data_IF_277833152924
#
_entry.id   IF_277833152924
#
_cell.length_a   1.000
_cell.length_b   1.000
_cell.length_c   1.000
_cell.angle_alpha   90.00
_cell.angle_beta   90.00
_cell.angle_gamma   90.00
#
_symmetry.space_group_name_H-M   'P 1'
#
loop_
_entity.id
_entity.type
_entity.pdbx_description
1 polymer ?
#
# COMPACT_ATOMS: atom_id res chain seq x y z
N UNK A 1 5.19 -14.41 5.84
CA UNK A 1 4.92 -12.94 5.16
C UNK A 1 4.52 -12.76 3.81
N UNK A 2 4.61 -13.92 2.59
CA UNK A 2 4.42 -14.21 1.51
C UNK A 2 2.98 -14.42 1.04
N UNK A 3 2.07 -14.95 1.87
CA UNK A 3 0.80 -15.62 2.18
C UNK A 3 -0.07 -14.65 1.90
N UNK A 4 -0.70 -13.42 2.02
CA UNK A 4 -1.52 -12.80 2.03
C UNK A 4 -1.68 -11.89 0.61
N UNK A 5 -0.05 -12.26 0.11
CA UNK A 5 -0.51 -11.81 -1.32
C UNK A 5 -0.90 -12.73 -2.30
N UNK A 6 -0.01 -14.03 -2.29
CA UNK A 6 -0.21 -14.90 -2.50
C UNK A 6 -2.08 -15.66 -2.54
N UNK A 7 -2.64 -15.88 -1.82
CA UNK A 7 -3.82 -15.47 -1.04
C UNK A 7 -4.79 -14.23 -2.14
N UNK A 8 -4.35 -13.33 -2.42
CA UNK A 8 -4.58 -11.92 -3.22
C UNK A 8 -4.64 -12.84 -4.71
N UNK A 9 -3.41 -13.25 -5.07
CA UNK A 9 -3.67 -13.36 -6.40
C UNK A 9 -4.30 -15.44 -6.67
N UNK A 10 -4.86 -16.32 -5.54
CA UNK A 10 -5.67 -17.11 -5.46
C UNK A 10 -7.04 -16.45 -5.88
N UNK A 11 -7.27 -15.49 -4.89
CA UNK A 11 -8.59 -15.08 -5.07
C UNK A 11 -9.08 -14.26 -6.28
N UNK A 12 -7.89 -13.58 -7.25
CA UNK A 12 -8.46 -12.32 -8.04
C UNK A 12 -8.58 -14.02 -9.29
N UNK A 13 -7.52 -14.94 -9.24
CA UNK A 13 -7.69 -16.19 -10.15
C UNK A 13 -8.83 -17.21 -10.29
N UNK A 14 -9.43 -17.17 -9.14
CA UNK A 14 -10.53 -18.22 -8.81
C UNK A 14 -11.15 -17.10 -9.10
N UNK A 15 -11.93 -15.98 -8.86
CA UNK A 15 -13.23 -14.85 -9.18
C UNK A 15 -12.69 -14.57 -10.33
N UNK A 16 -12.26 -14.87 -11.31
CA UNK A 16 -11.53 -13.79 -12.20
C UNK A 16 -13.32 -13.09 -13.28
N UNK A 17 -14.27 -14.04 -13.14
CA UNK A 17 -15.24 -13.69 -13.81
C UNK A 17 -16.09 -12.96 -12.72
N UNK A 18 -16.05 -12.07 -11.52
CA UNK A 18 -16.82 -11.57 -10.81
C UNK A 18 -15.53 -10.20 -9.97
N UNK A 19 -16.62 -9.03 -10.05
CA UNK A 19 -16.48 -8.10 -9.53
C UNK A 19 -14.91 -7.56 -10.37
N UNK A 20 -13.94 -6.70 -10.48
CA UNK A 20 -12.92 -6.15 -10.95
C UNK A 20 -11.63 -7.11 -11.65
N UNK A 21 -12.11 -7.82 -12.88
CA UNK A 21 -11.48 -8.58 -13.52
C UNK A 21 -10.12 -8.39 -13.81
N UNK A 22 -9.66 -6.61 -13.50
CA UNK A 22 -8.23 -6.46 -14.01
C UNK A 22 -7.39 -6.37 -13.07
N UNK A 23 -7.53 -6.87 -11.91
CA UNK A 23 -6.37 -6.82 -10.60
C UNK A 23 -5.38 -7.28 -10.99
N UNK A 24 -4.96 -8.45 -11.92
CA UNK A 24 -3.80 -8.98 -12.38
C UNK A 24 -3.29 -8.24 -13.89
N UNK A 25 -4.12 -7.35 -14.21
CA UNK A 25 -3.75 -7.21 -15.88
C UNK A 25 -5.05 -7.68 -16.72
N UNK A 26 -5.67 -7.04 -17.86
CA UNK A 26 -6.27 -7.66 -18.93
C UNK A 26 -5.97 -8.60 -19.72
N UNK A 27 -4.33 -8.54 -20.18
CA UNK A 27 -3.99 -8.90 -20.95
C UNK A 27 -1.95 -9.00 -20.79
N UNK A 28 -1.73 -9.83 -20.07
CA UNK A 28 -0.11 -10.37 -19.56
C UNK A 28 0.30 -9.74 -18.28
N UNK A 29 -0.11 -9.49 -17.10
CA UNK A 29 0.07 -8.95 -16.12
C UNK A 29 1.44 -9.04 -15.16
N UNK A 30 2.71 -8.98 -16.29
CA UNK A 30 4.15 -9.00 -15.90
C UNK A 30 4.18 -7.44 -15.34
N UNK A 31 3.33 -6.26 -15.68
CA UNK A 31 4.01 -5.43 -14.93
C UNK A 31 3.08 -5.33 -13.62
N UNK A 32 1.57 -5.91 -13.46
CA UNK A 32 1.22 -5.76 -12.18
C UNK A 32 2.50 -6.80 -11.26
N UNK A 33 2.88 -8.04 -11.84
CA UNK A 33 3.80 -8.99 -10.96
C UNK A 33 5.03 -7.98 -10.77
N UNK A 34 5.53 -7.36 -11.80
CA UNK A 34 7.09 -6.62 -11.57
C UNK A 34 6.92 -5.55 -10.50
N UNK A 35 5.53 -4.48 -10.51
CA UNK A 35 5.45 -3.76 -9.77
C UNK A 35 5.00 -4.06 -8.17
N UNK A 36 4.02 -5.17 -8.15
CA UNK A 36 3.80 -6.10 -6.95
C UNK A 36 5.23 -6.49 -6.15
N UNK A 37 6.41 -7.29 -7.10
CA UNK A 37 7.54 -7.39 -6.14
C UNK A 37 8.44 -5.91 -5.61
N UNK A 38 8.62 -5.24 -6.79
CA UNK A 38 8.95 -4.09 -6.33
C UNK A 38 8.17 -3.36 -4.79
N UNK A 39 6.95 -3.29 -4.65
CA UNK A 39 6.68 -3.33 -3.49
C UNK A 39 7.43 -3.93 -2.37
N UNK A 40 7.29 -5.62 -2.53
CA UNK A 40 7.73 -6.13 -1.62
C UNK A 40 9.00 -6.30 -1.40
N UNK A 41 10.01 -5.67 -2.09
CA UNK A 41 11.18 -6.05 -1.91
C UNK A 41 11.68 -4.15 -1.41
N UNK A 42 10.75 -2.85 -2.04
CA UNK A 42 11.51 -1.89 -1.45
C UNK A 42 10.12 -0.69 -0.79
N UNK A 43 9.40 -1.21 -0.86
CA UNK A 43 7.98 -0.36 -0.18
C UNK A 43 7.88 -1.25 1.59
N UNK A 44 7.73 -2.21 1.60
CA UNK A 44 7.23 -3.22 2.63
C UNK A 44 8.19 -3.31 3.52
N UNK A 45 9.10 -3.40 3.09
CA UNK A 45 10.71 -3.23 5.02
C UNK A 45 10.25 -2.45 5.38
N UNK A 46 10.89 -0.88 4.81
CA UNK A 46 10.81 0.29 5.63
C UNK A 46 9.17 1.04 5.97
N UNK A 47 8.26 0.44 5.04
CA UNK A 47 6.67 0.74 5.69
C UNK A 47 6.28 -0.43 6.80
N UNK A 48 6.56 -1.38 6.74
CA UNK A 48 6.59 -2.60 7.70
C UNK A 48 7.17 -2.23 8.97
N UNK A 49 8.33 -1.66 8.56
CA UNK A 49 9.16 -0.99 10.72
C UNK A 49 8.37 0.29 10.85
N UNK A 50 7.70 1.08 10.10
CA UNK A 50 6.85 2.05 10.16
C UNK A 50 5.65 2.06 11.18
N UNK A 51 5.03 0.93 10.05
CA UNK A 51 3.69 0.38 10.90
C UNK A 51 3.82 -0.32 12.34
N UNK A 52 5.14 -1.06 12.63
CA UNK A 52 5.30 -1.54 13.68
C UNK A 52 5.12 -0.70 14.97
N UNK A 53 6.44 0.58 14.84
CA UNK A 53 6.74 1.48 15.65
C UNK A 53 5.64 2.40 16.00
N UNK A 54 5.18 3.14 14.69
CA UNK A 54 3.51 3.65 14.64
C UNK A 54 2.37 3.54 14.93
N UNK A 55 2.26 2.34 15.36
CA UNK A 55 0.62 1.85 15.10
C UNK A 55 0.77 0.50 16.25
N UNK A 56 1.77 -0.38 16.34
CA UNK A 56 1.69 -1.68 17.06
C UNK A 56 2.31 -1.34 18.41
N UNK A 57 3.83 -1.14 18.32
CA UNK A 57 4.81 -0.58 19.85
C UNK A 57 4.04 0.38 20.91
N UNK A 58 2.98 1.21 20.45
CA UNK A 58 2.35 1.86 21.68
C UNK A 58 0.96 1.13 21.88
N UNK A 59 0.39 0.29 20.89
CA UNK A 59 -0.56 -0.54 21.80
C UNK A 59 -0.16 -1.91 22.45
N UNK A 60 0.91 -2.42 22.56
CA UNK A 60 1.46 -3.56 23.63
C UNK A 60 2.52 -2.46 24.21
N UNK A 61 2.56 -1.57 24.50
CA UNK A 61 3.20 -0.55 25.22
C UNK A 61 4.45 -0.87 25.40
N UNK A 62 4.64 -0.28 24.52
CA UNK A 62 6.91 -1.04 24.39
C UNK A 62 6.65 0.61 23.52
N UNK A 63 8.29 1.14 23.68
CA UNK A 63 8.70 2.16 23.83
C UNK A 63 8.98 2.36 22.23
N UNK A 64 8.58 3.39 21.47
CA UNK A 64 8.98 3.97 20.54
C UNK A 64 10.96 3.99 20.21
N UNK A 65 10.90 3.32 19.15
CA UNK A 65 12.39 3.84 18.60
C UNK A 65 12.05 4.78 17.61
N UNK A 66 12.92 6.45 17.92
CA UNK A 66 12.63 7.13 17.38
C UNK A 66 14.26 7.32 15.95
N UNK A 67 15.01 6.99 16.59
CA UNK A 67 16.23 6.25 15.34
C UNK A 67 15.75 5.79 14.13
N UNK A 68 15.01 4.34 14.35
CA UNK A 68 14.33 3.53 13.41
C UNK A 68 13.21 4.09 12.70
N UNK A 69 12.38 4.98 13.13
CA UNK A 69 11.31 5.50 12.30
C UNK A 69 11.64 7.03 11.70
N UNK A 70 13.07 7.33 12.03
CA UNK A 70 13.92 8.32 11.01
C UNK A 70 14.33 7.49 9.76
N UNK A 71 15.20 6.81 10.10
CA UNK A 71 15.77 6.27 9.33
C UNK A 71 14.88 5.37 8.05
N UNK A 72 13.54 4.92 8.40
CA UNK A 72 12.75 4.32 7.55
C UNK A 72 12.19 5.48 7.02
N UNK A 73 11.67 6.49 7.58
CA UNK A 73 11.02 7.42 6.81
C UNK A 73 12.11 8.15 5.67
N UNK A 74 13.43 8.23 5.97
CA UNK A 74 13.86 8.65 4.85
C UNK A 74 14.20 7.58 3.44
N UNK A 75 14.33 6.04 4.04
CA UNK A 75 14.20 4.94 3.02
C UNK A 75 12.67 5.27 2.16
N UNK A 76 11.63 4.96 2.85
CA UNK A 76 10.54 4.88 2.19
C UNK A 76 10.24 6.06 1.39
N UNK A 77 10.59 7.27 1.30
CA UNK A 77 10.79 8.82 0.81
C UNK A 77 11.58 8.33 -0.63
N UNK A 78 12.40 7.77 -0.11
CA UNK A 78 13.04 7.64 -1.67
C UNK A 78 12.59 6.83 -2.33
N UNK A 79 12.14 5.57 -1.67
CA UNK A 79 10.91 4.50 -2.56
C UNK A 79 9.59 5.26 -3.86
N UNK A 80 8.94 6.38 -2.28
CA UNK A 80 8.21 7.49 -3.30
C UNK A 80 8.58 8.17 -4.31
N UNK A 81 10.03 8.81 -3.93
CA UNK A 81 10.06 9.68 -5.49
C UNK A 81 10.94 8.44 -6.51
N UNK A 82 10.91 7.53 -6.45
CA UNK A 82 10.53 6.66 -7.84
C UNK A 82 9.22 6.48 -8.12
N UNK A 83 8.13 6.35 -7.07
CA UNK A 83 6.84 6.43 -7.23
C UNK A 83 6.42 7.34 -7.90
N UNK A 84 6.69 8.74 -7.51
CA UNK A 84 6.25 9.84 -8.55
C UNK A 84 6.56 10.37 -9.46
N UNK A 85 7.85 10.10 -10.14
CA UNK A 85 7.75 9.65 -11.73
C UNK A 85 7.39 8.39 -12.44
N UNK A 86 6.99 7.44 -11.67
CA UNK A 86 6.46 6.10 -12.44
C UNK A 86 4.68 7.18 -12.48
N UNK A 87 3.98 7.66 -11.45
CA UNK A 87 2.45 7.94 -10.90
C UNK A 87 2.56 9.23 -12.42
N UNK A 88 3.72 9.89 -12.83
CA UNK A 88 3.83 10.82 -13.85
C UNK A 88 3.25 10.69 -15.13
N UNK A 89 4.14 9.41 -15.42
CA UNK A 89 3.71 8.57 -16.68
C UNK A 89 2.01 7.67 -16.77
N UNK A 90 1.76 7.89 -15.29
CA UNK A 90 0.56 6.65 -15.50
C UNK A 90 -0.08 6.72 -14.25
N UNK A 91 -1.75 6.35 -14.41
CA UNK A 91 -2.19 6.97 -13.70
C UNK A 91 -2.19 5.80 -12.12
N UNK A 92 -2.18 4.96 -12.07
CA UNK A 92 -1.69 3.75 -11.00
C UNK A 92 -0.52 3.14 -11.75
N UNK A 93 0.12 2.30 -10.04
CA UNK A 93 1.90 1.73 -10.93
C UNK A 93 1.95 1.06 -11.74
N UNK A 94 0.97 -0.12 -12.23
CA UNK A 94 0.90 -1.12 -13.52
C UNK A 94 0.03 -0.79 -14.42
N UNK A 95 0.02 0.53 -14.50
CA UNK A 95 -0.54 1.60 -15.68
C UNK A 95 -2.28 2.23 -15.53
N UNK A 96 -2.75 2.70 -16.17
CA UNK A 96 -4.04 3.22 -16.49
C UNK A 96 -5.48 2.60 -15.39
N UNK A 97 -5.49 1.40 -15.11
CA UNK A 97 -6.07 0.67 -14.24
C UNK A 97 -6.21 0.22 -13.00
N UNK A 98 -6.43 0.20 -11.93
CA UNK A 98 -6.08 -0.48 -10.47
C UNK A 98 -5.54 -1.15 -10.42
N UNK A 99 -4.73 -1.60 -9.98
CA UNK A 99 -4.61 -3.42 -9.96
C UNK A 99 -4.11 -3.97 -8.45
N UNK A 100 -3.81 -5.12 -8.27
CA UNK A 100 -3.18 -5.40 -7.28
C UNK A 100 -1.85 -4.94 -6.60
N UNK A 101 -0.98 -4.37 -7.45
CA UNK A 101 0.33 -3.49 -7.32
C UNK A 101 -0.41 -2.49 -6.56
N UNK A 102 -1.53 -1.46 -6.76
CA UNK A 102 -1.85 -0.32 -5.88
C UNK A 102 -2.35 -0.73 -4.54
N UNK A 103 -3.40 -1.75 -4.69
CA UNK A 103 -4.27 -2.31 -3.66
C UNK A 103 -3.11 -3.12 -2.64
N UNK A 104 -2.03 -3.48 -2.58
CA UNK A 104 -1.38 -4.36 -1.57
C UNK A 104 -0.43 -2.67 -1.01
N UNK A 105 -0.99 -1.48 -1.06
CA UNK A 105 0.44 -0.68 -0.16
C UNK A 105 -1.09 0.01 0.66
N UNK A 106 -2.20 -0.26 0.82
CA UNK A 106 -3.16 0.43 1.53
C UNK A 106 -2.90 0.48 2.89
N UNK A 107 -2.96 -1.21 3.10
CA UNK A 107 -2.35 -1.68 5.10
C UNK A 107 -1.63 -0.86 5.41
N UNK A 108 -0.51 -0.67 4.89
CA UNK A 108 0.51 0.14 5.43
C UNK A 108 0.58 1.54 5.58
N UNK A 109 0.37 2.10 4.10
CA UNK A 109 -0.17 3.60 4.33
C UNK A 109 -1.09 4.12 5.06
N UNK A 110 -2.07 3.20 5.07
CA UNK A 110 -2.97 3.44 6.07
C UNK A 110 -2.24 3.42 7.83
N UNK A 111 -1.78 2.67 7.92
CA UNK A 111 -0.86 2.82 9.50
C UNK A 111 -0.41 3.95 9.78
N UNK A 112 0.34 3.94 8.48
CA UNK A 112 1.64 5.19 8.61
C UNK A 112 1.38 6.89 8.23
N UNK A 113 -0.18 6.82 8.19
CA UNK A 113 -0.78 7.72 8.07
C UNK A 113 -1.25 8.42 9.51
N UNK A 114 -2.05 7.46 9.79
CA UNK A 114 -3.15 7.38 10.83
C UNK A 114 -1.79 7.76 12.37
N UNK A 115 -0.33 6.90 11.83
CA UNK A 115 0.09 7.31 12.64
C UNK A 115 1.45 8.64 13.06
N UNK A 116 0.42 9.89 12.15
CA UNK A 116 0.81 10.95 11.56
C UNK A 116 1.58 11.50 10.84
N UNK A 117 2.48 10.51 9.94
CA UNK A 117 3.07 11.03 8.59
C UNK A 117 2.73 10.99 7.29
N UNK A 118 1.71 11.48 7.31
CA UNK A 118 1.12 12.62 6.17
C UNK A 118 1.35 12.71 5.61
N UNK A 119 2.38 13.32 5.62
CA UNK A 119 3.58 14.18 4.60
C UNK A 119 4.29 12.93 3.37
N UNK A 120 4.40 11.72 4.07
CA UNK A 120 5.40 11.63 2.99
C UNK A 120 4.37 10.90 1.82
N UNK A 121 2.69 10.65 1.71
CA UNK A 121 2.38 11.33 0.66
C UNK A 121 1.36 11.76 -0.06
N UNK A 122 1.26 13.20 0.69
CA UNK A 122 1.03 14.20 0.57
C UNK A 122 2.27 15.17 0.12
N UNK A 123 3.41 15.38 0.15
CA UNK A 123 4.47 16.20 -0.43
C UNK A 123 4.48 16.08 -1.68
N UNK A 124 4.19 15.13 -2.55
CA UNK A 124 4.59 14.65 -3.91
C UNK A 124 3.15 14.48 -4.29
N UNK A 125 3.43 15.09 -5.68
CA UNK A 125 2.07 15.76 -6.39
C UNK A 125 1.22 14.17 -6.71
N UNK A 126 1.80 13.47 -7.60
CA UNK A 126 1.59 12.40 -8.27
C UNK A 126 1.23 11.68 -7.42
N UNK A 127 1.27 11.18 -6.33
CA UNK A 127 1.67 9.96 -5.24
C UNK A 127 0.87 10.62 -4.62
N UNK A 128 0.12 11.56 -4.24
CA UNK A 128 -0.64 12.29 -3.11
C UNK A 128 -2.13 11.99 -4.16
N UNK A 129 -2.24 12.47 -5.41
CA UNK A 129 -3.06 11.94 -5.81
C UNK A 129 -3.35 10.57 -6.11
N UNK A 130 -2.19 9.52 -6.66
CA UNK A 130 -2.67 8.01 -6.75
C UNK A 130 -3.19 7.54 -5.04
N UNK A 131 -2.68 8.06 -3.94
CA UNK A 131 -3.09 7.72 -2.59
C UNK A 131 -4.53 8.04 -2.35
N UNK A 132 -5.11 9.09 -2.72
CA UNK A 132 -6.69 9.82 -2.63
C UNK A 132 -7.15 8.78 -3.20
N UNK A 133 -6.74 8.47 -4.61
CA UNK A 133 -7.43 7.36 -5.85
C UNK A 133 -7.92 5.87 -5.06
N UNK A 134 -6.70 5.71 -4.69
CA UNK A 134 -6.83 4.10 -3.76
C UNK A 134 -7.28 4.00 -2.40
N UNK A 135 -7.24 5.34 -1.75
CA UNK A 135 -7.77 5.18 -0.31
C UNK A 135 -9.38 5.26 -0.11
N UNK A 136 -9.43 5.90 -1.33
CA UNK A 136 -10.81 6.33 -1.28
C UNK A 136 -11.62 5.33 -1.98
N UNK A 137 -11.51 4.24 -1.89
CA UNK A 137 -12.34 3.39 -2.72
C UNK A 137 -13.66 2.96 -2.08
N UNK A 138 -14.88 2.58 -2.71
CA UNK A 138 -15.33 1.90 -1.20
C UNK A 138 -15.11 0.67 -0.62
N UNK A 139 -14.48 -0.30 -0.97
CA UNK A 139 -14.00 -1.69 -0.85
C UNK A 139 -12.85 -1.52 0.04
N UNK A 140 -11.68 -0.36 0.13
CA UNK A 140 -11.02 0.02 1.36
C UNK A 140 -11.47 0.92 2.25
N UNK A 141 -12.55 1.67 1.98
CA UNK A 141 -13.47 2.46 2.88
C UNK A 141 -14.00 1.49 4.27
N UNK A 142 -14.75 0.29 3.70
CA UNK A 142 -15.26 -0.49 3.91
C UNK A 142 -14.49 -1.59 5.35
N UNK A 143 -13.19 -1.85 4.37
CA UNK A 143 -12.56 -2.47 5.52
C UNK A 143 -11.78 -1.51 6.56
N UNK A 144 -11.75 -0.42 6.63
CA UNK A 144 -11.35 0.49 7.42
C UNK A 144 -12.39 0.47 8.44
N UNK A 145 -13.83 1.09 8.51
CA UNK A 145 -14.90 1.01 9.06
C UNK A 145 -15.12 -0.63 9.90
N UNK A 146 -14.67 -1.67 9.16
CA UNK A 146 -14.67 -2.69 9.94
C UNK A 146 -13.92 -3.02 11.10
N UNK A 147 -12.42 -2.39 10.61
CA UNK A 147 -11.74 -2.10 11.72
C UNK A 147 -12.08 -1.16 13.00
N UNK A 148 -12.22 -0.52 13.02
CA UNK A 148 -13.55 0.61 14.09
C UNK A 148 -14.97 -0.12 14.56
N UNK A 149 -15.55 -1.18 13.86
CA UNK A 149 -16.53 -1.76 14.51
C UNK A 149 -15.92 -2.90 15.71
N UNK A 150 -16.47 -2.68 17.09
CA UNK A 150 -16.33 -4.43 17.71
C UNK A 150 -16.71 -5.28 16.85
N UNK A 151 -16.17 -6.37 16.88
CA UNK A 151 -16.09 -7.98 16.49
C UNK A 151 -17.56 -8.15 17.09
N UNK A 152 -18.31 -8.37 15.94
CA UNK A 152 -20.16 -8.84 15.51
C UNK A 152 -19.60 -10.31 16.47
#
# INVERSE_FOLDING_TARGET
>A
REESRAICRYICDKYADHGKQSLLGRRGGGQVEQWLEAEGQSFNPPSSTLVFQLAFAPRMGLPQDPAAILLNEGKLAKVLDVYERRLEESRFLAGDEFSLADLSHLPNGHYIRAGGKVELFTSRKNVARWWEAISMRPSWQKVVEMQRAPPA
#
